data_IF_578817231750
#
_entry.id   IF_578817231750
#
_cell.length_a   1.000
_cell.length_b   1.000
_cell.length_c   1.000
_cell.angle_alpha   90.00
_cell.angle_beta   90.00
_cell.angle_gamma   90.00
#
_symmetry.space_group_name_H-M   'P 1'
#
loop_
_entity.id
_entity.type
_entity.pdbx_description
1 polymer ?
#
# COMPACT_ATOMS: atom_id res chain seq x y z
N UNK A 1 -38.43 18.07 -13.87
CA UNK A 1 -37.11 18.31 -15.40
C UNK A 1 -35.86 18.31 -14.15
N UNK A 2 -35.13 17.05 -14.72
CA UNK A 2 -33.73 17.06 -13.64
C UNK A 2 -33.24 17.19 -14.74
N UNK A 3 -32.17 18.20 -14.35
CA UNK A 3 -30.84 18.29 -15.37
C UNK A 3 -30.14 17.54 -14.44
N UNK A 4 -29.29 16.71 -15.24
CA UNK A 4 -28.10 15.80 -15.03
C UNK A 4 -26.69 16.55 -15.43
N UNK A 5 -26.22 17.19 -14.25
CA UNK A 5 -24.94 17.12 -13.94
C UNK A 5 -23.83 16.17 -15.15
N UNK A 6 -23.83 16.37 -16.11
CA UNK A 6 -23.12 15.93 -16.43
C UNK A 6 -21.35 16.40 -16.01
N UNK A 7 -20.58 15.06 -15.36
CA UNK A 7 -19.69 14.94 -14.58
C UNK A 7 -18.72 14.76 -16.10
N UNK A 8 -18.11 15.97 -16.20
CA UNK A 8 -17.07 15.94 -17.14
C UNK A 8 -15.93 14.74 -16.96
N UNK A 9 -15.30 14.09 -17.49
CA UNK A 9 -14.49 13.18 -17.38
C UNK A 9 -13.39 13.44 -17.04
N UNK A 10 -12.54 12.96 -16.00
CA UNK A 10 -11.34 13.27 -15.19
C UNK A 10 -10.22 13.35 -16.50
N UNK A 11 -9.92 14.38 -17.17
CA UNK A 11 -8.55 13.96 -18.28
C UNK A 11 -7.26 13.30 -16.95
N UNK A 12 -7.36 12.35 -17.85
CA UNK A 12 -5.70 11.67 -17.61
C UNK A 12 -4.70 12.33 -17.84
N UNK A 13 -3.82 12.33 -16.63
CA UNK A 13 -2.41 13.35 -17.56
C UNK A 13 -1.81 12.82 -18.03
N UNK A 14 -0.83 12.72 -19.42
CA UNK A 14 -0.56 11.51 -20.14
C UNK A 14 1.04 11.42 -19.05
N UNK A 15 1.53 10.55 -18.97
CA UNK A 15 2.86 10.29 -17.75
C UNK A 15 3.74 9.51 -19.17
N UNK A 16 5.14 10.25 -19.08
CA UNK A 16 6.38 9.65 -19.49
C UNK A 16 7.02 8.79 -18.79
N UNK A 17 7.63 7.77 -19.16
CA UNK A 17 8.55 6.64 -18.46
C UNK A 17 9.95 7.14 -18.28
N UNK A 18 10.65 7.79 -17.63
CA UNK A 18 11.79 8.14 -16.98
C UNK A 18 12.66 7.04 -16.61
N UNK A 19 13.53 5.85 -17.08
CA UNK A 19 14.50 5.24 -16.58
C UNK A 19 15.39 5.52 -15.80
N UNK A 20 15.72 4.97 -14.76
CA UNK A 20 16.98 5.54 -13.74
C UNK A 20 18.55 4.28 -14.08
N UNK A 21 19.37 5.05 -14.25
CA UNK A 21 20.76 4.16 -14.39
C UNK A 21 20.23 3.15 -15.60
N UNK A 22 21.02 1.62 -15.60
CA UNK A 22 21.12 0.68 -16.57
C UNK A 22 19.86 -0.46 -16.42
N UNK A 23 19.07 0.07 -15.17
CA UNK A 23 17.97 -1.24 -15.37
C UNK A 23 16.53 -0.47 -15.85
N UNK A 24 15.86 -1.03 -16.61
CA UNK A 24 15.05 -0.88 -17.33
C UNK A 24 13.27 -0.86 -15.96
N UNK A 25 13.91 -1.72 -15.27
CA UNK A 25 12.55 -2.04 -13.90
C UNK A 25 12.32 -0.78 -13.23
N UNK A 26 13.53 -0.01 -12.99
CA UNK A 26 13.18 1.28 -12.30
C UNK A 26 13.59 2.29 -12.87
N UNK A 27 12.09 3.11 -12.44
CA UNK A 27 12.01 4.02 -13.38
C UNK A 27 10.43 5.52 -13.12
N UNK A 28 10.66 6.35 -13.20
CA UNK A 28 9.74 7.28 -12.79
C UNK A 28 8.89 7.54 -13.70
N UNK A 29 7.64 8.17 -13.29
CA UNK A 29 6.58 8.67 -14.38
C UNK A 29 6.55 10.13 -13.99
N UNK A 30 6.62 10.49 -14.72
CA UNK A 30 6.68 12.12 -14.84
C UNK A 30 5.46 12.85 -15.64
N UNK A 31 4.72 13.72 -15.97
CA UNK A 31 3.41 14.65 -16.61
C UNK A 31 4.52 15.16 -17.85
N UNK A 32 3.62 14.51 -19.24
CA UNK A 32 4.42 15.21 -20.16
C UNK A 32 4.59 16.62 -20.16
N UNK A 33 3.39 17.35 -19.75
CA UNK A 33 2.76 18.66 -19.73
C UNK A 33 3.75 19.61 -18.94
N UNK A 34 4.60 18.75 -18.34
CA UNK A 34 5.52 19.92 -17.43
C UNK A 34 5.87 21.20 -18.08
N UNK A 35 6.43 22.14 -17.83
CA UNK A 35 7.33 23.01 -18.40
C UNK A 35 8.97 22.27 -18.42
N UNK A 36 9.64 22.46 -19.38
CA UNK A 36 10.94 21.75 -20.04
C UNK A 36 12.21 22.02 -19.08
N UNK A 37 12.23 23.26 -18.08
CA UNK A 37 12.77 23.64 -17.27
C UNK A 37 12.60 22.38 -16.02
N UNK A 38 11.60 22.97 -15.41
CA UNK A 38 10.99 22.42 -14.09
C UNK A 38 10.79 21.12 -14.17
N UNK A 39 10.77 20.29 -15.65
CA UNK A 39 10.39 18.66 -15.81
C UNK A 39 12.39 18.12 -15.65
N UNK A 40 13.33 19.17 -16.24
CA UNK A 40 14.85 19.09 -16.15
C UNK A 40 14.99 18.63 -14.38
N UNK A 41 14.44 19.67 -13.74
CA UNK A 41 14.49 19.83 -12.91
C UNK A 41 14.29 18.77 -11.73
N UNK A 42 13.13 18.42 -11.96
CA UNK A 42 13.13 17.41 -11.12
C UNK A 42 13.51 16.33 -11.67
N UNK A 43 13.67 15.48 -12.95
CA UNK A 43 14.56 14.53 -12.85
C UNK A 43 15.99 14.59 -12.47
N UNK A 44 16.27 15.80 -12.43
CA UNK A 44 17.85 15.82 -11.74
C UNK A 44 17.60 15.35 -10.02
N UNK A 45 16.53 16.07 -9.20
CA UNK A 45 16.20 16.05 -8.12
C UNK A 45 16.31 14.53 -7.57
N UNK A 46 15.21 14.11 -8.88
CA UNK A 46 14.43 12.38 -8.80
C UNK A 46 15.60 11.49 -8.60
N UNK A 47 16.62 11.28 -9.71
CA UNK A 47 18.57 10.87 -9.57
C UNK A 47 19.01 11.17 -8.34
N UNK A 48 19.18 11.96 -8.02
CA UNK A 48 19.98 12.71 -7.15
C UNK A 48 19.19 12.06 -6.01
N UNK A 49 18.38 11.90 -5.39
CA UNK A 49 17.93 11.53 -4.42
C UNK A 49 16.69 9.51 -4.71
N UNK A 50 17.71 9.08 -5.30
CA UNK A 50 17.61 7.85 -5.65
C UNK A 50 17.12 6.75 -4.37
N UNK A 51 18.39 6.50 -3.76
CA UNK A 51 18.23 6.07 -2.85
C UNK A 51 17.20 6.32 -1.14
N UNK A 52 16.55 7.14 -1.69
CA UNK A 52 15.03 7.47 -0.77
C UNK A 52 13.79 5.99 -1.54
N UNK A 53 13.90 6.07 -2.85
CA UNK A 53 13.28 5.29 -3.11
C UNK A 53 13.15 3.65 -2.79
N UNK A 54 12.46 2.76 -2.67
CA UNK A 54 12.51 1.22 -2.67
C UNK A 54 11.44 1.14 -3.96
N UNK A 55 12.34 0.19 -4.57
CA UNK A 55 12.08 -0.20 -6.08
C UNK A 55 11.31 -1.52 -5.57
N UNK A 56 11.90 -2.30 -4.83
CA UNK A 56 11.08 -3.67 -4.36
C UNK A 56 10.91 -3.99 -3.15
N UNK A 57 10.27 -4.61 -2.38
CA UNK A 57 9.41 -5.13 -0.98
C UNK A 57 10.63 -5.03 -0.32
N UNK A 58 12.00 -5.49 -0.64
CA UNK A 58 13.36 -6.00 0.00
C UNK A 58 13.87 -4.08 0.27
N UNK A 59 13.58 -3.87 -0.41
CA UNK A 59 14.58 -2.59 -0.31
C UNK A 59 13.75 -1.73 0.50
N UNK A 60 12.40 -1.54 0.80
CA UNK A 60 11.94 -0.63 1.83
C UNK A 60 12.36 -1.28 3.44
N UNK A 61 13.38 -0.10 3.64
CA UNK A 61 13.70 -0.49 4.91
C UNK A 61 12.60 -0.22 5.93
N UNK A 62 12.74 -1.07 6.97
CA UNK A 62 11.68 -1.08 8.26
C UNK A 62 12.34 -0.15 9.20
N UNK A 63 11.15 0.85 9.86
CA UNK A 63 10.93 1.31 10.98
C UNK A 63 11.97 0.31 11.89
N UNK A 64 12.88 0.70 12.65
CA UNK A 64 13.13 0.28 13.96
C UNK A 64 12.00 0.10 15.07
N UNK A 65 12.23 -1.34 15.27
CA UNK A 65 10.88 -1.21 16.34
C UNK A 65 10.99 -0.69 17.73
N UNK A 66 12.46 -0.43 18.32
CA UNK A 66 12.71 0.58 18.97
C UNK A 66 12.60 1.89 18.92
N UNK A 67 12.52 2.40 18.01
CA UNK A 67 12.11 4.26 17.55
C UNK A 67 10.37 3.95 17.67
N UNK A 68 10.14 3.46 16.83
CA UNK A 68 9.00 3.29 16.62
C UNK A 68 8.14 1.98 16.68
N UNK A 69 6.66 1.91 17.00
CA UNK A 69 5.94 0.52 17.16
C UNK A 69 4.58 0.84 16.90
N UNK A 70 3.73 0.61 16.22
CA UNK A 70 2.28 0.79 16.45
C UNK A 70 1.80 -0.16 16.82
N UNK A 71 1.22 -0.11 17.95
CA UNK A 71 -0.06 -1.07 18.86
C UNK A 71 -1.28 -0.91 18.37
N UNK A 72 -1.75 -2.24 18.12
CA UNK A 72 -3.27 -2.27 17.50
C UNK A 72 -4.34 -1.90 19.28
N UNK A 73 -4.81 -0.64 19.31
CA UNK A 73 -5.65 -0.84 20.39
C UNK A 73 -7.24 -1.79 20.56
N UNK A 74 -6.73 -2.74 20.74
CA UNK A 74 -7.87 -4.21 21.08
C UNK A 74 -8.47 -4.03 22.49
N UNK A 75 -9.15 -4.30 22.17
CA UNK A 75 -10.15 -4.48 23.83
C UNK A 75 -9.98 -5.56 24.69
N UNK A 76 -8.88 -5.92 25.60
CA UNK A 76 -8.62 -6.89 26.38
C UNK A 76 -9.79 -7.74 26.76
N UNK A 77 -11.42 -7.30 26.72
CA UNK A 77 -12.38 -7.68 26.94
C UNK A 77 -13.18 -8.19 26.38
N UNK A 78 -12.79 -8.55 24.64
CA UNK A 78 -12.87 -9.25 23.85
C UNK A 78 -12.00 -10.22 23.56
N UNK A 79 -13.29 -11.97 23.83
CA UNK A 79 -12.19 -13.26 23.59
C UNK A 79 -11.48 -13.03 22.27
N UNK A 80 -10.21 -13.33 21.70
CA UNK A 80 -9.47 -13.67 21.06
C UNK A 80 -10.64 -14.77 19.52
N UNK A 81 -10.58 -14.02 18.44
CA UNK A 81 -11.69 -14.85 17.84
C UNK A 81 -10.38 -15.73 16.90
N UNK A 82 -10.67 -17.24 16.79
CA UNK A 82 -9.92 -17.88 15.01
C UNK A 82 -11.21 -18.42 14.55
N UNK A 83 -11.00 -17.90 13.21
CA UNK A 83 -11.81 -18.71 12.46
C UNK A 83 -12.05 -19.48 11.38
N UNK A 84 -12.96 -20.13 11.62
CA UNK A 84 -12.46 -21.29 10.67
C UNK A 84 -11.82 -21.53 9.68
N UNK A 85 -11.03 -22.26 9.24
CA UNK A 85 -10.41 -22.38 7.79
C UNK A 85 -11.11 -22.61 6.93
N UNK A 86 -11.29 -21.65 5.86
CA UNK A 86 -12.21 -21.51 4.66
C UNK A 86 -11.46 -22.77 3.09
N UNK A 87 -12.00 -23.61 2.70
CA UNK A 87 -11.82 -24.06 1.63
C UNK A 87 -11.21 -23.26 0.15
N UNK A 88 -10.20 -23.21 0.05
CA UNK A 88 -9.61 -22.68 -1.04
C UNK A 88 -9.71 -23.17 -2.71
N UNK A 89 -9.58 -23.00 -3.87
CA UNK A 89 -9.29 -23.70 -4.69
C UNK A 89 -7.70 -23.96 -4.83
N UNK A 90 -7.19 -24.71 -5.45
CA UNK A 90 -5.78 -25.33 -5.54
C UNK A 90 -5.13 -23.64 -6.36
N UNK A 91 -5.85 -23.01 -7.20
CA UNK A 91 -5.23 -21.85 -7.71
C UNK A 91 -5.24 -21.04 -6.71
N UNK A 92 -6.10 -20.76 -5.44
CA UNK A 92 -6.32 -19.54 -4.80
C UNK A 92 -4.54 -19.91 -3.31
N UNK A 93 -4.37 -21.17 -3.16
CA UNK A 93 -3.59 -21.54 -2.44
C UNK A 93 -2.22 -21.11 -3.09
N UNK A 94 -2.03 -21.86 -3.89
CA UNK A 94 -1.06 -21.69 -4.73
C UNK A 94 -0.29 -19.91 -4.62
N UNK A 95 -1.83 -19.39 -5.16
CA UNK A 95 -1.26 -17.60 -4.80
C UNK A 95 -1.02 -17.35 -3.53
N UNK A 96 -1.87 -17.97 -2.64
CA UNK A 96 -1.81 -17.49 -1.20
C UNK A 96 -0.06 -17.96 -0.81
N UNK A 97 0.40 -18.91 -1.09
CA UNK A 97 1.42 -19.57 -0.52
C UNK A 97 2.71 -18.51 -1.14
N UNK A 98 2.68 -18.38 -2.51
CA UNK A 98 3.75 -17.48 -3.31
C UNK A 98 3.95 -16.13 -2.84
N UNK A 99 2.42 -15.34 -1.98
CA UNK A 99 2.35 -13.77 -1.75
C UNK A 99 3.29 -14.60 -0.11
N UNK A 100 2.93 -15.10 0.53
CA UNK A 100 3.30 -15.33 2.43
C UNK A 100 4.61 -15.70 1.96
N UNK A 101 4.92 -16.33 0.81
CA UNK A 101 7.04 -16.68 0.89
C UNK A 101 7.25 -15.16 0.35
N UNK A 102 6.98 -14.07 -0.34
CA UNK A 102 7.52 -13.29 -0.86
C UNK A 102 7.24 -12.43 0.65
N UNK A 103 6.49 -12.38 1.43
CA UNK A 103 6.27 -11.48 2.88
C UNK A 103 6.92 -11.67 3.63
N UNK A 104 7.65 -13.64 3.89
CA UNK A 104 8.27 -13.97 4.52
C UNK A 104 9.92 -14.09 4.03
N UNK A 105 10.34 -13.57 2.82
CA UNK A 105 11.77 -13.48 2.29
C UNK A 105 11.40 -12.04 2.76
N UNK A 106 10.82 -11.06 2.32
CA UNK A 106 10.99 -9.28 2.66
C UNK A 106 11.11 -9.15 4.42
N UNK A 107 10.73 -10.42 5.24
CA UNK A 107 10.78 -10.21 6.80
C UNK A 107 9.66 -8.99 6.71
N UNK A 108 8.65 -9.57 6.15
CA UNK A 108 7.46 -8.51 6.77
C UNK A 108 6.76 -8.84 7.65
N UNK A 109 6.84 -10.65 7.75
CA UNK A 109 5.75 -11.50 8.22
C UNK A 109 6.55 -12.67 8.84
N UNK A 110 6.36 -12.71 10.29
CA UNK A 110 6.73 -14.10 10.59
C UNK A 110 6.12 -15.01 11.20
N UNK A 111 6.38 -16.17 11.46
CA UNK A 111 5.90 -17.48 12.38
C UNK A 111 5.57 -17.16 13.73
N UNK A 112 4.00 -17.53 13.69
CA UNK A 112 3.78 -17.36 14.96
C UNK A 112 2.99 -18.55 15.58
N UNK A 113 3.67 -19.39 16.33
CA UNK A 113 3.17 -20.75 17.08
C UNK A 113 1.88 -20.68 18.15
N UNK A 114 0.55 -20.93 17.83
CA UNK A 114 -0.62 -20.66 18.70
C UNK A 114 -1.29 -19.50 18.71
N UNK A 115 -1.53 -18.27 17.93
CA UNK A 115 -2.23 -17.23 18.05
C UNK A 115 -3.61 -17.20 18.24
N UNK A 116 -3.61 -16.21 19.05
CA UNK A 116 -4.49 -15.37 19.31
C UNK A 116 -5.83 -15.40 18.23
N UNK A 117 -5.49 -14.67 17.84
CA UNK A 117 -6.25 -14.01 16.77
C UNK A 117 -6.17 -14.93 15.21
N UNK A 118 -7.12 -15.14 14.56
CA UNK A 118 -7.09 -16.51 13.58
C UNK A 118 -8.18 -15.88 12.83
N UNK A 119 -7.30 -15.53 11.01
CA UNK A 119 -8.15 -14.82 9.92
C UNK A 119 -8.14 -15.81 8.69
N UNK A 120 -9.03 -15.36 8.16
CA UNK A 120 -8.63 -16.36 6.65
C UNK A 120 -8.13 -15.15 5.55
N UNK A 121 -7.70 -15.15 4.67
CA UNK A 121 -7.53 -14.54 3.11
C UNK A 121 -8.16 -15.05 2.71
N UNK A 122 -8.34 -13.94 1.96
CA UNK A 122 -9.67 -14.07 0.41
C UNK A 122 -8.92 -13.42 -0.72
N UNK A 123 -8.84 -13.95 -1.77
CA UNK A 123 -8.10 -13.67 -2.93
C UNK A 123 -9.14 -13.12 -4.18
N UNK A 124 -8.89 -12.25 -4.55
CA UNK A 124 -9.47 -11.17 -5.07
C UNK A 124 -9.10 -10.81 -6.90
N UNK A 125 -9.51 -10.95 -8.04
CA UNK A 125 -8.66 -10.75 -9.16
C UNK A 125 -9.04 -9.06 -9.70
N UNK A 126 -7.76 -8.44 -9.90
CA UNK A 126 -7.68 -7.14 -9.96
C UNK A 126 -8.16 -7.22 -11.22
N UNK A 127 -8.63 -5.70 -12.00
CA UNK A 127 -9.15 -5.42 -13.03
C UNK A 127 -7.78 -6.20 -14.31
N UNK A 128 -6.65 -5.95 -13.84
CA UNK A 128 -5.61 -6.10 -14.44
C UNK A 128 -5.50 -7.63 -14.85
N UNK A 129 -6.37 -8.74 -13.95
CA UNK A 129 -6.40 -10.06 -14.85
C UNK A 129 -5.12 -10.69 -13.22
N UNK A 130 -4.47 -10.10 -12.60
CA UNK A 130 -3.87 -10.38 -11.64
C UNK A 130 -4.48 -10.66 -10.14
N UNK A 131 -4.25 -11.51 -9.64
CA UNK A 131 -4.88 -11.88 -8.06
C UNK A 131 -4.42 -10.95 -7.22
N UNK A 132 -5.05 -10.55 -6.02
CA UNK A 132 -4.29 -9.77 -4.88
C UNK A 132 -4.54 -10.52 -3.89
N UNK A 133 -4.05 -10.95 -2.94
CA UNK A 133 -4.24 -11.81 -1.15
C UNK A 133 -4.64 -10.59 -0.60
N UNK A 134 -5.58 -10.71 0.05
CA UNK A 134 -6.57 -9.91 0.92
C UNK A 134 -6.79 -10.72 2.69
N UNK A 135 -6.33 -9.70 3.33
CA UNK A 135 -6.80 -10.32 5.32
C UNK A 135 -8.35 -10.66 5.34
N UNK A 136 -8.88 -11.20 5.86
CA UNK A 136 -10.14 -10.63 6.72
C UNK A 136 -9.98 -10.16 7.81
N UNK A 137 -9.59 -9.20 8.17
CA UNK A 137 -9.47 -8.49 9.70
C UNK A 137 -10.84 -8.20 10.38
N UNK A 138 -12.44 -8.76 9.95
CA UNK A 138 -13.48 -8.16 10.32
C UNK A 138 -13.35 -8.31 11.94
N UNK A 139 -13.21 -9.79 12.88
CA UNK A 139 -13.53 -9.65 13.77
C UNK A 139 -12.59 -9.03 14.47
N UNK A 140 -11.26 -8.81 14.28
CA UNK A 140 -10.00 -7.83 14.85
C UNK A 140 -10.49 -6.67 14.68
N UNK A 141 -11.23 -5.56 13.86
CA UNK A 141 -11.53 -4.14 13.56
C UNK A 141 -13.10 -4.31 14.07
N UNK A 142 -13.62 -5.38 14.85
CA UNK A 142 -14.50 -5.40 15.64
C UNK A 142 -14.00 -4.84 17.15
N UNK A 143 -12.99 -5.95 17.58
CA UNK A 143 -12.29 -5.50 18.40
C UNK A 143 -11.32 -4.55 19.36
N UNK A 144 -10.69 -3.85 18.03
CA UNK A 144 -10.41 -3.01 17.80
C UNK A 144 -10.77 -1.36 18.56
N UNK A 145 -10.99 -0.66 19.36
CA UNK A 145 -11.36 0.81 19.61
C UNK A 145 -10.99 2.05 18.51
N UNK A 146 -12.15 2.19 18.04
CA UNK A 146 -11.61 3.20 16.81
C UNK A 146 -10.94 4.50 17.42
N UNK A 147 -10.11 4.84 16.22
CA UNK A 147 -9.40 6.23 16.29
C UNK A 147 -10.08 6.69 16.01
N UNK A 148 -10.17 7.92 17.48
CA UNK A 148 -10.98 9.48 17.09
C UNK A 148 -10.42 10.61 16.42
N UNK A 149 -9.57 10.32 16.15
CA UNK A 149 -8.69 11.29 14.98
C UNK A 149 -8.87 10.93 13.65
N UNK A 150 -9.85 11.84 12.40
CA UNK A 150 -9.78 11.16 11.95
C UNK A 150 -8.79 11.53 10.77
N UNK A 151 -8.92 10.56 9.59
CA UNK A 151 -7.73 11.26 9.11
C UNK A 151 -7.95 12.31 8.52
N UNK A 152 -6.80 12.88 8.20
CA UNK A 152 -6.36 14.31 7.11
C UNK A 152 -7.05 14.09 6.27
N UNK A 153 -7.76 15.08 5.54
CA UNK A 153 -7.81 15.24 3.87
C UNK A 153 -6.34 15.49 3.09
N UNK A 154 -6.70 15.13 2.05
CA UNK A 154 -4.95 14.37 1.36
C UNK A 154 -4.58 16.44 0.96
N UNK A 155 -5.56 16.69 0.34
CA UNK A 155 -5.47 18.08 0.34
C UNK A 155 -5.21 19.23 1.21
N UNK A 156 -5.82 19.15 2.41
CA UNK A 156 -4.87 19.83 3.67
C UNK A 156 -3.61 19.67 3.82
N UNK A 157 -3.33 18.18 3.58
CA UNK A 157 -1.73 17.93 4.03
C UNK A 157 -0.89 18.27 2.70
N UNK A 158 -1.72 18.60 1.52
CA UNK A 158 -0.53 19.06 0.15
C UNK A 158 -0.41 20.61 0.71
N UNK A 159 -1.73 20.92 0.68
CA UNK A 159 -1.82 22.56 1.14
C UNK A 159 -0.57 23.26 2.16
N UNK A 160 -0.60 22.03 3.65
CA UNK A 160 0.20 22.55 4.73
C UNK A 160 1.64 22.06 4.18
N UNK A 161 2.09 21.44 3.27
CA UNK A 161 3.62 21.33 2.97
C UNK A 161 3.88 22.18 1.72
N UNK A 162 3.27 22.97 0.91
CA UNK A 162 3.19 24.02 0.29
C UNK A 162 4.19 25.31 1.34
N UNK A 163 5.21 25.49 0.57
CA UNK A 163 6.12 26.91 1.00
C UNK A 163 6.75 26.51 2.25
N UNK A 164 7.19 25.26 2.54
CA UNK A 164 8.24 25.06 3.26
C UNK A 164 9.26 24.47 2.26
N UNK A 165 10.64 24.76 2.94
CA UNK A 165 11.86 24.49 2.37
C UNK A 165 11.87 23.20 2.67
#
# INVERSE_FOLDING_TARGET
MSSGAVVEGAKFEQLEKIVIGNDEEKFFQVIVQLPPQEKEELINFLKKNIDVFAWSAYEASRVDPDFICHYLNVNLFILPKKQPLWRSSKEHFDTIKEEVLKLKQARAIKELFYPGWLVNTVVVKKKSGKWRVCVDFTDLNKACLKDPFPLSRIDQLVDATTGHP
#
